data_IF_398721597979
#
_entry.id   IF_398721597979
#
_cell.length_a   1.000
_cell.length_b   1.000
_cell.length_c   1.000
_cell.angle_alpha   90.00
_cell.angle_beta   90.00
_cell.angle_gamma   90.00
#
_symmetry.space_group_name_H-M   'P 1'
#
loop_
_entity.id
_entity.type
_entity.pdbx_description
1 polymer ?
#
# COMPACT_ATOMS: atom_id res chain seq x y z
N UNK A 1 9.36 -20.26 27.17
CA UNK A 1 10.23 -18.95 25.76
C UNK A 1 9.46 -19.16 24.82
N UNK A 2 8.87 -18.27 24.64
CA UNK A 2 8.01 -17.29 23.69
C UNK A 2 8.45 -18.00 22.48
N UNK A 3 8.21 -18.25 21.19
CA UNK A 3 9.49 -18.71 20.20
C UNK A 3 9.06 -17.15 19.65
N UNK A 4 10.54 -16.64 19.21
CA UNK A 4 11.17 -15.16 18.52
C UNK A 4 11.02 -15.28 16.73
N UNK A 5 9.95 -15.66 16.50
CA UNK A 5 9.52 -16.09 14.98
C UNK A 5 8.05 -16.05 14.27
N UNK A 6 7.88 -15.36 13.40
CA UNK A 6 6.71 -15.11 13.04
C UNK A 6 6.49 -16.66 12.24
N UNK A 7 4.99 -17.40 12.13
CA UNK A 7 4.27 -18.53 11.72
C UNK A 7 4.79 -18.76 10.84
N UNK A 8 5.21 -18.39 10.06
CA UNK A 8 5.37 -18.40 8.55
C UNK A 8 4.76 -19.73 8.14
N UNK A 9 4.36 -19.95 6.65
CA UNK A 9 4.30 -21.08 6.92
C UNK A 9 4.97 -21.84 5.52
N UNK A 10 5.24 -23.25 5.09
CA UNK A 10 6.15 -23.51 4.41
C UNK A 10 6.11 -23.38 3.25
N UNK A 11 7.13 -22.93 2.79
CA UNK A 11 6.96 -22.26 1.54
C UNK A 11 7.61 -22.76 0.33
N UNK A 12 7.65 -23.04 -1.04
CA UNK A 12 8.55 -23.80 -1.89
C UNK A 12 8.46 -22.81 -2.84
N UNK A 13 9.53 -22.25 -3.02
CA UNK A 13 9.58 -21.29 -4.17
C UNK A 13 10.77 -21.44 -5.62
N UNK A 14 10.27 -21.16 -6.76
CA UNK A 14 11.38 -21.52 -7.86
C UNK A 14 11.03 -20.32 -9.00
N UNK A 15 12.03 -20.41 -10.04
CA UNK A 15 11.67 -19.56 -10.96
C UNK A 15 11.79 -20.30 -12.20
N UNK A 16 10.85 -19.71 -13.14
CA UNK A 16 10.70 -20.34 -14.63
C UNK A 16 11.39 -19.91 -15.33
N UNK A 17 11.83 -20.47 -16.52
CA UNK A 17 12.84 -19.94 -17.40
C UNK A 17 12.86 -18.75 -18.03
N UNK A 18 11.47 -17.84 -18.37
CA UNK A 18 11.01 -17.13 -18.64
C UNK A 18 11.05 -15.77 -17.70
N UNK A 19 11.86 -16.06 -16.24
CA UNK A 19 11.72 -15.64 -15.31
C UNK A 19 10.53 -15.05 -14.48
N UNK A 20 9.40 -15.90 -14.62
CA UNK A 20 8.52 -15.82 -13.50
C UNK A 20 9.05 -15.91 -12.35
N UNK A 21 8.38 -15.38 -10.84
CA UNK A 21 8.94 -15.98 -10.19
C UNK A 21 7.84 -16.43 -9.57
N UNK A 22 7.89 -17.76 -8.72
CA UNK A 22 7.04 -18.40 -8.36
C UNK A 22 6.98 -18.57 -6.51
N UNK A 23 5.95 -18.71 -5.88
CA UNK A 23 6.07 -18.54 -4.49
C UNK A 23 4.34 -19.82 -4.10
N UNK A 24 4.61 -20.81 -3.75
CA UNK A 24 3.64 -22.08 -3.03
C UNK A 24 3.58 -21.92 -1.76
N UNK A 25 2.45 -21.88 -1.20
CA UNK A 25 2.43 -22.21 0.45
C UNK A 25 1.14 -23.02 0.68
N UNK A 26 1.41 -24.05 0.62
CA UNK A 26 0.15 -24.83 0.47
C UNK A 26 -0.22 -24.74 2.13
N UNK A 27 -1.58 -25.38 2.36
CA UNK A 27 -1.85 -25.51 3.37
C UNK A 27 -3.27 -26.74 3.19
N UNK A 28 -3.15 -27.55 2.88
CA UNK A 28 -3.66 -28.94 3.23
C UNK A 28 -5.09 -29.03 3.58
N UNK A 29 -5.07 -28.64 4.98
CA UNK A 29 -6.39 -28.03 5.76
C UNK A 29 -7.57 -26.99 5.32
N UNK A 30 -6.96 -25.88 4.64
CA UNK A 30 -7.91 -25.05 3.88
C UNK A 30 -8.79 -25.02 2.63
N UNK A 31 -10.18 -25.14 2.64
CA UNK A 31 -11.23 -25.31 1.96
C UNK A 31 -10.98 -24.97 0.61
N UNK A 32 -10.29 -23.42 0.37
CA UNK A 32 -9.77 -22.47 -0.06
C UNK A 32 -8.45 -22.58 -0.99
N UNK A 33 -7.60 -21.82 -1.68
CA UNK A 33 -6.67 -21.62 -2.52
C UNK A 33 -6.92 -20.10 -3.08
N UNK A 34 -5.91 -19.52 -2.77
CA UNK A 34 -6.08 -17.70 -3.59
C UNK A 34 -4.64 -17.99 -4.35
N UNK A 35 -4.92 -17.51 -5.34
CA UNK A 35 -3.50 -16.89 -6.40
C UNK A 35 -3.55 -15.53 -6.61
N UNK A 36 -2.10 -15.35 -6.47
CA UNK A 36 -1.85 -13.61 -6.64
C UNK A 36 -0.96 -13.33 -7.62
N UNK A 37 -0.81 -12.62 -8.60
CA UNK A 37 0.05 -11.78 -9.02
C UNK A 37 0.31 -10.55 -9.07
N UNK A 38 1.87 -10.26 -8.64
CA UNK A 38 2.31 -9.18 -8.14
C UNK A 38 3.20 -8.46 -9.22
N UNK A 39 2.83 -7.02 -10.05
CA UNK A 39 3.67 -6.45 -11.34
C UNK A 39 4.67 -5.79 -10.19
N UNK A 40 6.05 -5.62 -10.39
CA UNK A 40 6.84 -4.72 -9.90
C UNK A 40 6.54 -3.44 -10.54
N UNK A 41 5.38 -3.08 -10.82
CA UNK A 41 4.93 -1.59 -11.84
C UNK A 41 3.36 -0.85 -11.03
N UNK A 42 3.86 0.53 -10.74
CA UNK A 42 3.00 1.08 -10.06
C UNK A 42 3.04 2.93 -10.41
N UNK A 43 2.00 3.39 -9.33
CA UNK A 43 2.40 5.33 -9.92
C UNK A 43 4.02 5.35 -10.01
N UNK A 44 4.82 4.94 -9.28
CA UNK A 44 6.45 5.26 -9.30
C UNK A 44 6.79 5.06 -10.55
N UNK A 45 6.57 4.34 -11.85
CA UNK A 45 7.05 4.59 -12.93
C UNK A 45 6.00 5.06 -14.22
N UNK A 46 5.60 6.19 -13.40
CA UNK A 46 5.26 7.03 -14.08
C UNK A 46 5.18 8.53 -14.14
N UNK A 47 5.53 9.24 -15.28
CA UNK A 47 5.35 10.67 -15.94
C UNK A 47 4.51 11.60 -16.26
N UNK A 48 4.92 12.61 -16.37
CA UNK A 48 3.85 14.01 -16.59
C UNK A 48 3.50 13.43 -18.15
N UNK A 49 2.71 13.38 -17.77
CA UNK A 49 1.39 12.76 -19.89
C UNK A 49 0.84 11.37 -19.70
N UNK A 50 1.34 10.67 -18.33
CA UNK A 50 0.69 9.28 -18.03
C UNK A 50 0.48 8.65 -17.13
N UNK A 51 0.52 9.94 -16.22
CA UNK A 51 0.03 9.73 -14.52
C UNK A 51 -1.42 8.96 -14.85
N UNK A 52 -1.21 7.91 -13.72
CA UNK A 52 -2.33 6.91 -14.06
C UNK A 52 -2.55 6.07 -15.02
N UNK A 53 -1.23 5.65 -15.37
CA UNK A 53 -1.52 4.26 -16.25
C UNK A 53 -1.32 3.20 -15.73
N UNK A 54 -1.04 3.06 -14.73
CA UNK A 54 -0.52 1.65 -13.86
C UNK A 54 -1.84 1.26 -13.32
N UNK A 55 -2.99 2.12 -12.99
CA UNK A 55 -4.46 1.79 -12.39
C UNK A 55 -4.85 1.77 -13.54
N UNK A 56 -5.09 2.51 -14.81
CA UNK A 56 -6.02 2.14 -16.02
C UNK A 56 -5.58 0.82 -16.29
N UNK A 57 -4.67 0.81 -16.50
CA UNK A 57 -4.05 -1.16 -17.12
C UNK A 57 -4.73 -1.96 -16.11
N UNK A 58 -4.54 -1.75 -14.49
CA UNK A 58 -5.15 -2.70 -13.68
C UNK A 58 -6.78 -2.64 -14.31
N UNK A 59 -7.55 -1.80 -14.39
CA UNK A 59 -8.97 -1.78 -15.51
C UNK A 59 -9.05 -2.61 -16.68
N UNK A 60 -7.72 -2.09 -17.44
CA UNK A 60 -7.90 -2.80 -18.38
C UNK A 60 -7.57 -4.39 -18.49
N UNK A 61 -7.08 -5.02 -17.95
CA UNK A 61 -6.83 -6.56 -16.98
C UNK A 61 -8.19 -7.35 -17.20
N UNK A 62 -9.33 -6.56 -16.59
CA UNK A 62 -10.58 -7.27 -16.67
C UNK A 62 -11.74 -7.12 -17.77
N UNK A 63 -10.87 -6.12 -18.91
CA UNK A 63 -11.42 -5.80 -20.15
C UNK A 63 -11.83 -7.35 -21.01
N UNK A 64 -10.51 -7.94 -21.14
CA UNK A 64 -10.77 -9.20 -21.54
C UNK A 64 -9.53 -9.84 -22.34
N UNK A 65 -9.54 -10.86 -22.89
CA UNK A 65 -7.94 -11.44 -23.23
C UNK A 65 -8.57 -12.44 -24.19
N UNK A 66 -7.56 -12.79 -25.72
CA UNK A 66 -8.13 -14.18 -25.69
C UNK A 66 -9.11 -15.33 -25.66
N UNK A 67 -9.19 -15.69 -24.16
CA UNK A 67 -9.64 -16.78 -24.40
C UNK A 67 -10.86 -16.12 -23.48
N UNK A 68 -11.06 -14.36 -22.64
CA UNK A 68 -11.84 -14.70 -21.70
C UNK A 68 -12.22 -13.10 -22.47
N UNK A 69 -13.37 -13.40 -22.94
CA UNK A 69 -13.90 -11.81 -23.58
C UNK A 69 -14.37 -11.08 -22.09
N UNK A 70 -15.10 -9.80 -22.69
CA UNK A 70 -15.66 -8.95 -21.64
C UNK A 70 -16.77 -9.28 -20.53
N UNK A 71 -15.98 -9.63 -19.51
CA UNK A 71 -16.89 -9.59 -18.25
C UNK A 71 -16.75 -10.92 -17.80
N UNK A 72 -16.27 -11.95 -18.43
CA UNK A 72 -15.94 -13.61 -18.67
C UNK A 72 -15.13 -14.01 -17.68
N UNK A 73 -14.39 -13.06 -17.54
CA UNK A 73 -13.24 -13.53 -16.33
C UNK A 73 -14.01 -13.16 -14.48
N UNK A 74 -14.51 -12.24 -14.79
CA UNK A 74 -15.66 -12.20 -13.35
C UNK A 74 -16.42 -13.20 -13.12
N UNK A 75 -17.16 -13.71 -14.15
CA UNK A 75 -18.13 -14.65 -14.35
C UNK A 75 -17.45 -16.26 -14.18
N UNK A 76 -16.47 -16.24 -14.73
CA UNK A 76 -15.64 -17.73 -14.57
C UNK A 76 -15.36 -17.80 -13.02
N UNK A 77 -14.66 -17.24 -12.08
CA UNK A 77 -14.41 -16.86 -10.62
C UNK A 77 -15.59 -17.04 -10.21
N UNK A 78 -16.85 -16.06 -9.94
CA UNK A 78 -17.81 -16.27 -9.09
C UNK A 78 -18.79 -17.46 -9.88
N UNK A 79 -18.69 -17.89 -10.88
CA UNK A 79 -19.23 -19.21 -11.08
C UNK A 79 -19.30 -20.39 -10.58
N UNK A 80 -18.15 -20.42 -10.28
CA UNK A 80 -17.36 -21.83 -9.44
C UNK A 80 -17.46 -20.93 -7.40
N UNK A 81 -17.76 -19.75 -7.20
CA UNK A 81 -18.05 -19.72 -6.04
C UNK A 81 -17.25 -18.68 -5.33
N UNK A 82 -16.01 -18.22 -6.45
CA UNK A 82 -14.94 -17.22 -6.09
C UNK A 82 -15.25 -16.13 -5.87
N UNK A 83 -14.33 -15.50 -5.77
CA UNK A 83 -13.92 -13.80 -5.18
C UNK A 83 -12.64 -13.42 -6.42
N UNK A 84 -12.66 -12.15 -7.05
CA UNK A 84 -11.06 -11.64 -7.54
C UNK A 84 -11.26 -10.21 -7.43
N UNK A 85 -10.34 -9.59 -6.91
CA UNK A 85 -10.36 -8.08 -7.28
C UNK A 85 -8.47 -7.81 -7.50
N UNK A 86 -8.53 -6.59 -7.49
CA UNK A 86 -7.37 -6.15 -8.01
C UNK A 86 -7.28 -4.63 -7.50
N UNK A 87 -5.39 -4.14 -6.95
CA UNK A 87 -5.34 -3.05 -6.61
C UNK A 87 -4.25 -2.66 -7.24
N UNK A 88 -3.96 -0.99 -7.18
CA UNK A 88 -2.36 -0.55 -7.92
C UNK A 88 -2.22 0.49 -6.65
N UNK A 89 -0.47 0.07 -5.83
CA UNK A 89 -0.26 1.16 -5.08
C UNK A 89 0.92 1.88 -6.27
N UNK A 90 1.84 2.65 -5.52
CA UNK A 90 2.82 3.44 -5.58
C UNK A 90 4.09 2.69 -6.10
N UNK A 91 4.08 1.39 -5.58
CA UNK A 91 5.21 0.34 -5.88
C UNK A 91 4.77 -1.00 -7.06
N UNK A 92 3.61 -1.29 -6.94
CA UNK A 92 3.46 -2.34 -7.59
C UNK A 92 1.90 -2.41 -7.91
N UNK A 93 1.18 -3.59 -9.22
CA UNK A 93 -0.16 -3.72 -8.99
C UNK A 93 -0.38 -5.45 -8.99
N UNK A 94 -1.34 -5.45 -8.41
CA UNK A 94 -1.82 -6.47 -7.91
C UNK A 94 -2.94 -7.13 -8.49
N UNK A 95 -2.94 -8.42 -9.05
CA UNK A 95 -4.65 -9.06 -8.88
C UNK A 95 -4.26 -10.52 -7.95
N UNK A 96 -6.03 -10.62 -7.69
CA UNK A 96 -5.81 -11.42 -6.60
C UNK A 96 -7.30 -12.27 -7.15
N UNK A 97 -7.49 -13.98 -7.12
CA UNK A 97 -8.61 -14.63 -6.69
C UNK A 97 -8.49 -15.61 -5.87
N UNK A 98 -9.73 -15.94 -5.23
CA UNK A 98 -9.84 -16.92 -4.41
C UNK A 98 -10.94 -17.90 -4.46
N UNK A 99 -11.02 -18.97 -4.70
CA UNK A 99 -11.85 -20.12 -4.83
C UNK A 99 -11.81 -20.89 -3.99
N UNK A 100 -12.69 -22.17 -4.12
CA UNK A 100 -12.45 -23.37 -3.30
C UNK A 100 -11.45 -24.36 -3.97
N UNK A 101 -10.79 -25.09 -3.44
CA UNK A 101 -9.79 -25.69 -3.61
C UNK A 101 -9.53 -26.17 -5.03
N UNK A 102 -10.68 -26.79 -5.15
CA UNK A 102 -10.86 -27.84 -6.65
C UNK A 102 -11.16 -27.27 -8.00
N UNK A 103 -11.34 -25.78 -7.75
CA UNK A 103 -11.88 -24.44 -9.13
C UNK A 103 -10.39 -23.97 -8.85
N UNK A 104 -9.36 -24.21 -8.30
CA UNK A 104 -7.67 -23.54 -8.72
C UNK A 104 -7.32 -23.33 -10.14
N UNK A 105 -7.64 -24.06 -11.02
CA UNK A 105 -7.29 -24.12 -12.28
C UNK A 105 -8.01 -22.78 -12.71
N UNK A 106 -9.04 -22.57 -12.85
CA UNK A 106 -9.64 -21.62 -13.22
C UNK A 106 -8.52 -19.85 -12.84
N UNK A 107 -8.67 -19.61 -11.35
CA UNK A 107 -7.27 -18.34 -11.68
C UNK A 107 -6.13 -18.11 -12.42
N UNK A 108 -5.66 -19.72 -12.56
CA UNK A 108 -4.43 -20.12 -12.86
C UNK A 108 -4.36 -19.96 -14.59
N UNK A 109 -5.51 -20.26 -15.13
CA UNK A 109 -6.01 -20.39 -16.29
C UNK A 109 -6.08 -18.73 -16.99
N UNK A 110 -7.01 -18.14 -17.01
CA UNK A 110 -7.17 -16.44 -16.22
C UNK A 110 -5.40 -15.65 -16.51
N UNK A 111 -4.78 -15.70 -15.19
CA UNK A 111 -3.79 -15.33 -15.12
C UNK A 111 -2.72 -15.82 -16.09
N UNK A 112 -2.38 -17.13 -16.91
CA UNK A 112 -1.74 -17.40 -17.46
C UNK A 112 -1.77 -17.10 -19.33
N UNK A 113 -2.99 -16.17 -19.21
CA UNK A 113 -3.83 -15.60 -20.49
C UNK A 113 -3.83 -14.39 -20.42
N UNK A 114 -4.13 -13.42 -19.22
CA UNK A 114 -3.86 -11.94 -19.75
C UNK A 114 -2.81 -11.68 -19.32
N UNK A 115 -1.92 -12.22 -18.23
CA UNK A 115 -0.31 -11.38 -17.99
C UNK A 115 0.54 -10.90 -19.06
N UNK A 116 0.22 -11.68 -20.78
CA UNK A 116 1.35 -11.10 -21.77
C UNK A 116 0.29 -11.13 -22.94
N UNK A 117 -1.04 -10.78 -22.88
CA UNK A 117 -2.24 -10.99 -23.67
C UNK A 117 -3.22 -10.64 -23.81
N UNK A 118 -3.74 -9.23 -22.56
CA UNK A 118 -4.65 -8.84 -22.60
C UNK A 118 -5.20 -8.05 -23.43
N UNK A 119 -6.29 -7.71 -23.69
CA UNK A 119 -6.60 -7.05 -24.68
C UNK A 119 -6.95 -5.30 -24.48
N UNK A 120 -6.01 -4.35 -24.74
CA UNK A 120 -6.15 -3.39 -24.49
C UNK A 120 -6.72 -2.72 -25.71
N UNK A 121 -7.86 -2.45 -26.52
CA UNK A 121 -8.52 -2.31 -27.21
C UNK A 121 -8.98 -0.94 -27.51
N UNK A 122 -9.13 0.15 -28.43
CA UNK A 122 -9.40 1.56 -27.92
C UNK A 122 -11.04 1.93 -27.42
N UNK A 123 -11.55 0.83 -27.99
CA UNK A 123 -13.29 1.07 -27.73
C UNK A 123 -13.59 0.98 -25.93
N UNK A 124 -12.26 -0.03 -25.72
CA UNK A 124 -12.50 -0.23 -23.88
C UNK A 124 -11.99 0.70 -23.37
N UNK A 125 -10.85 1.11 -24.05
CA UNK A 125 -9.94 2.24 -23.65
C UNK A 125 -10.56 3.65 -22.95
N UNK A 126 -11.85 3.90 -24.36
CA UNK A 126 -12.27 5.23 -23.85
C UNK A 126 -13.67 5.13 -23.00
N UNK A 127 -14.60 3.94 -23.30
CA UNK A 127 -15.45 3.41 -22.00
C UNK A 127 -14.78 3.63 -20.83
N UNK A 128 -13.84 3.12 -20.46
CA UNK A 128 -13.03 2.84 -19.14
C UNK A 128 -12.62 4.43 -18.60
N UNK A 129 -12.12 5.45 -19.76
CA UNK A 129 -11.43 6.92 -19.48
C UNK A 129 -12.70 6.99 -18.54
N UNK A 130 -14.35 6.95 -18.88
CA UNK A 130 -15.17 7.53 -18.07
C UNK A 130 -15.20 6.93 -16.88
N UNK A 131 -15.41 5.63 -16.52
CA UNK A 131 -15.25 5.17 -15.10
C UNK A 131 -14.05 5.41 -14.49
N UNK A 132 -13.04 5.95 -14.84
CA UNK A 132 -11.57 6.29 -14.20
C UNK A 132 -11.93 8.05 -13.68
N UNK A 133 -12.36 8.50 -14.83
CA UNK A 133 -12.61 10.09 -14.23
C UNK A 133 -13.97 10.04 -13.21
N UNK A 134 -14.90 8.97 -13.39
CA UNK A 134 -16.00 9.33 -12.57
C UNK A 134 -15.29 8.45 -11.10
N UNK A 135 -14.30 7.89 -10.58
CA UNK A 135 -14.13 7.30 -9.81
C UNK A 135 -13.21 8.74 -9.01
N UNK A 136 -12.19 9.27 -9.77
CA UNK A 136 -10.97 10.62 -9.58
C UNK A 136 -12.47 11.42 -9.06
N UNK A 137 -12.89 11.86 -9.51
CA UNK A 137 -13.68 12.97 -9.16
C UNK A 137 -14.40 12.23 -7.63
N UNK A 138 -14.91 11.18 -8.02
CA UNK A 138 -15.39 10.68 -6.73
C UNK A 138 -14.42 10.59 -5.21
N UNK A 139 -13.63 10.40 -5.46
CA UNK A 139 -11.97 10.44 -4.52
C UNK A 139 -11.63 12.20 -4.04
N UNK A 140 -11.97 13.08 -5.58
CA UNK A 140 -11.76 14.36 -4.99
C UNK A 140 -12.80 15.06 -4.45
N UNK A 141 -14.08 14.48 -3.86
CA UNK A 141 -14.99 15.06 -2.87
C UNK A 141 -14.75 14.57 -1.87
N UNK A 142 -13.64 13.62 -1.24
CA UNK A 142 -13.16 13.64 0.30
C UNK A 142 -11.83 14.39 0.37
N UNK A 143 -12.17 15.27 1.46
CA UNK A 143 -10.96 16.44 1.67
C UNK A 143 -9.60 15.32 1.73
N UNK A 144 -9.62 14.31 2.86
CA UNK A 144 -8.22 13.69 3.25
C UNK A 144 -7.60 13.16 1.62
N UNK A 145 -7.98 12.85 0.59
CA UNK A 145 -7.79 12.69 -0.52
C UNK A 145 -6.82 14.21 -1.70
N UNK A 146 -7.61 14.93 -0.90
CA UNK A 146 -6.95 16.17 -1.99
C UNK A 146 -6.16 16.13 -0.78
N UNK A 147 -6.54 16.51 0.22
CA UNK A 147 -4.85 16.77 1.70
C UNK A 147 -3.08 15.96 1.71
N UNK A 148 -3.90 14.82 0.90
CA UNK A 148 -2.81 13.66 1.30
C UNK A 148 -2.15 13.86 -0.48
N UNK A 149 -2.83 14.13 -1.63
CA UNK A 149 -2.61 14.21 -2.92
C UNK A 149 -1.33 15.24 -2.88
N UNK A 150 -1.85 16.45 -2.37
CA UNK A 150 -1.02 17.82 -1.76
C UNK A 150 -0.22 17.57 -1.02
N UNK A 151 0.10 16.90 -0.02
CA UNK A 151 0.91 16.88 0.87
C UNK A 151 2.21 15.37 0.39
N UNK A 152 1.92 14.63 -0.93
CA UNK A 152 2.62 14.00 -1.45
C UNK A 152 3.45 15.12 -2.55
N UNK A 153 2.97 15.55 -3.32
CA UNK A 153 2.96 16.55 -4.48
C UNK A 153 4.01 17.81 -3.69
N UNK A 154 4.22 18.40 -2.23
CA UNK A 154 5.29 19.46 -1.76
C UNK A 154 6.05 18.43 -1.23
N UNK A 155 5.95 17.21 -1.03
CA UNK A 155 6.92 16.69 -0.59
C UNK A 155 7.88 15.85 -1.18
N UNK A 156 7.32 15.53 -2.29
CA UNK A 156 8.25 15.07 -3.99
C UNK A 156 8.40 16.17 -4.69
N UNK A 157 9.38 16.93 -4.77
CA UNK A 157 9.77 17.44 -6.23
C UNK A 157 10.41 16.68 -7.15
N UNK A 158 10.96 15.87 -7.06
CA UNK A 158 11.63 15.01 -8.42
C UNK A 158 11.59 13.65 -8.26
N UNK A 159 11.51 12.78 -7.40
CA UNK A 159 10.30 12.05 -7.36
C UNK A 159 9.21 11.37 -7.72
N UNK A 160 8.97 10.15 -8.17
CA UNK A 160 7.66 10.00 -8.82
C UNK A 160 6.71 9.88 -7.57
N UNK A 161 6.62 9.45 -6.12
CA UNK A 161 6.18 9.01 -5.64
C UNK A 161 5.19 10.63 -4.67
N UNK A 162 5.36 11.37 -5.58
CA UNK A 162 4.57 12.68 -5.96
C UNK A 162 3.48 12.53 -6.55
N UNK A 163 3.22 11.62 -8.04
CA UNK A 163 1.97 11.16 -7.98
C UNK A 163 0.75 10.58 -7.43
N UNK A 164 -0.23 10.72 -7.61
CA UNK A 164 -1.81 9.64 -6.90
C UNK A 164 -1.74 8.68 -8.13
N UNK A 165 -1.93 7.46 -7.69
CA UNK A 165 -2.04 6.29 -8.51
C UNK A 165 -3.22 6.85 -9.07
N UNK A 166 -4.73 7.31 -9.13
CA UNK A 166 -5.52 7.67 -10.07
C UNK A 166 -4.79 8.68 -11.22
N UNK A 167 -3.74 9.45 -10.58
CA UNK A 167 -3.33 9.70 -11.65
C UNK A 167 -3.61 11.67 -12.33
N UNK A 168 -3.41 12.62 -12.75
CA UNK A 168 -3.63 13.27 -13.20
C UNK A 168 -5.02 13.64 -14.18
N UNK A 169 -5.70 14.75 -13.48
CA UNK A 169 -7.09 14.87 -14.64
C UNK A 169 -6.78 14.78 -16.11
N UNK A 170 -5.56 16.08 -16.23
CA UNK A 170 -4.96 16.30 -17.50
C UNK A 170 -4.26 15.07 -18.47
N UNK A 171 -3.79 14.17 -17.45
CA UNK A 171 -3.32 12.95 -18.16
C UNK A 171 -4.06 11.64 -18.69
N UNK A 172 -5.02 11.72 -17.65
CA UNK A 172 -6.10 11.06 -17.95
C UNK A 172 -7.31 11.23 -18.77
N UNK A 173 -7.39 12.48 -18.86
CA UNK A 173 -8.01 12.99 -20.62
C UNK A 173 -7.35 12.97 -21.84
N UNK A 174 -5.91 12.85 -21.69
CA UNK A 174 -5.32 12.58 -23.21
C UNK A 174 -4.66 11.40 -23.04
N UNK A 175 -4.44 10.56 -22.36
CA UNK A 175 -3.82 9.19 -21.87
C UNK A 175 -4.05 8.62 -23.64
N UNK A 176 -3.25 8.12 -24.44
CA UNK A 176 -3.88 7.55 -25.74
C UNK A 176 -4.14 5.68 -25.45
N UNK A 177 -5.07 4.88 -26.07
CA UNK A 177 -4.73 3.40 -25.94
C UNK A 177 -3.56 2.57 -26.56
N UNK A 178 -2.69 3.89 -27.23
CA UNK A 178 -1.36 3.28 -27.98
C UNK A 178 -0.17 2.75 -26.52
N UNK A 179 -0.14 4.83 -26.02
CA UNK A 179 0.53 4.39 -24.74
C UNK A 179 0.55 3.48 -23.80
N UNK A 180 -1.22 2.70 -23.29
CA UNK A 180 -0.97 2.25 -22.42
C UNK A 180 -1.26 0.44 -22.86
N UNK A 181 -1.34 0.51 -23.94
CA UNK A 181 -0.50 -1.07 -25.00
C UNK A 181 1.00 -0.83 -24.56
N UNK A 182 1.43 0.39 -24.76
CA UNK A 182 2.95 0.45 -24.67
C UNK A 182 3.93 0.20 -23.46
N UNK A 183 2.77 0.91 -22.09
CA UNK A 183 3.04 0.54 -20.64
C UNK A 183 2.71 -0.63 -20.59
N UNK A 184 1.45 -1.04 -20.52
CA UNK A 184 1.48 -2.42 -20.40
C UNK A 184 2.54 -3.56 -21.15
N UNK A 185 2.82 -3.45 -22.12
CA UNK A 185 3.79 -4.24 -22.88
C UNK A 185 5.34 -4.00 -22.17
N UNK A 186 5.74 -2.88 -21.59
CA UNK A 186 6.93 -2.81 -20.96
C UNK A 186 7.04 -3.74 -19.72
N UNK A 187 5.47 -3.31 -18.80
CA UNK A 187 5.94 -3.59 -17.51
C UNK A 187 5.19 -4.95 -16.75
N UNK A 188 4.27 -5.13 -17.61
CA UNK A 188 3.77 -6.03 -17.28
C UNK A 188 3.83 -7.54 -18.00
N UNK A 189 4.71 -8.66 -17.39
CA UNK A 189 4.82 -9.93 -17.83
C UNK A 189 5.58 -11.04 -16.86
N UNK A 190 6.17 -12.19 -17.16
CA UNK A 190 6.52 -12.75 -16.52
C UNK A 190 7.85 -12.45 -16.09
N UNK A 191 9.22 -11.26 -16.42
CA UNK A 191 10.44 -11.02 -15.70
C UNK A 191 9.65 -9.75 -14.47
N UNK A 192 8.77 -9.04 -14.81
CA UNK A 192 8.55 -8.17 -13.72
C UNK A 192 7.50 -8.81 -12.79
N UNK A 193 6.57 -10.14 -12.89
CA UNK A 193 5.89 -10.85 -12.60
C UNK A 193 6.47 -11.39 -10.90
N UNK A 194 5.31 -11.67 -9.71
CA UNK A 194 5.72 -12.80 -8.78
C UNK A 194 4.23 -13.05 -8.44
N UNK A 195 4.33 -14.58 -8.86
CA UNK A 195 2.97 -15.49 -8.72
C UNK A 195 3.10 -15.95 -7.50
N UNK A 196 2.27 -15.96 -6.43
CA UNK A 196 2.20 -16.24 -5.53
C UNK A 196 0.45 -17.44 -5.47
N UNK A 197 0.58 -18.49 -4.88
CA UNK A 197 -0.13 -19.61 -4.41
C UNK A 197 -0.29 -19.97 -3.19
N UNK A 198 -1.57 -19.96 -2.49
CA UNK A 198 -1.95 -19.89 -0.91
C UNK A 198 -3.40 -20.62 -0.80
N UNK A 199 -3.15 -21.74 0.28
CA UNK A 199 -4.35 -22.65 0.69
C UNK A 199 -4.20 -24.18 0.51
N UNK A 200 -5.34 -24.10 0.16
CA UNK A 200 -5.64 -26.14 -0.03
C UNK A 200 -4.96 -26.15 -1.61
N UNK A 201 -3.76 -27.01 -1.38
CA UNK A 201 -3.13 -27.84 -2.56
C UNK A 201 -2.73 -28.93 -2.51
N UNK A 202 -2.18 -29.46 -3.54
CA UNK A 202 -0.74 -30.39 -3.33
C UNK A 202 0.06 -29.59 -4.19
N UNK A 203 1.64 -29.33 -3.12
CA UNK A 203 2.39 -28.52 -3.96
C UNK A 203 3.12 -28.61 -4.94
N UNK A 204 3.40 -30.14 -5.33
CA UNK A 204 3.74 -31.17 -6.24
C UNK A 204 2.80 -30.84 -8.11
N UNK A 205 1.52 -30.93 -7.69
CA UNK A 205 0.53 -31.01 -8.89
C UNK A 205 0.31 -29.84 -9.29
N UNK A 206 0.42 -28.30 -8.52
CA UNK A 206 0.29 -27.20 -8.46
C UNK A 206 1.35 -26.42 -9.10
N UNK A 207 2.50 -26.92 -8.51
CA UNK A 207 4.15 -26.55 -9.44
C UNK A 207 4.02 -27.29 -10.97
N UNK A 208 3.75 -28.52 -11.11
CA UNK A 208 3.53 -28.74 -12.73
C UNK A 208 2.44 -28.12 -13.27
N UNK A 209 1.24 -27.50 -13.28
CA UNK A 209 0.10 -26.87 -13.54
C UNK A 209 0.98 -25.72 -13.99
N UNK A 210 1.75 -24.97 -13.27
CA UNK A 210 1.93 -23.80 -12.93
C UNK A 210 3.20 -23.79 -14.25
N UNK A 211 4.44 -24.74 -14.32
CA UNK A 211 4.91 -25.00 -15.63
C UNK A 211 4.28 -24.88 -16.68
N UNK A 212 3.12 -25.67 -16.50
CA UNK A 212 3.00 -26.39 -17.85
C UNK A 212 1.80 -25.27 -18.41
N UNK A 213 1.18 -23.80 -18.03
CA UNK A 213 0.70 -23.12 -18.20
C UNK A 213 1.52 -21.74 -18.45
N UNK A 214 2.25 -21.60 -17.40
CA UNK A 214 2.96 -20.06 -17.23
C UNK A 214 4.61 -20.21 -18.60
N UNK A 215 5.27 -21.43 -18.51
CA UNK A 215 6.22 -21.69 -18.92
C UNK A 215 6.29 -21.39 -20.38
N UNK A 216 5.30 -21.45 -21.12
CA UNK A 216 5.00 -20.97 -22.46
C UNK A 216 5.01 -19.31 -23.01
N UNK A 217 4.82 -18.58 -21.78
CA UNK A 217 4.79 -17.66 -21.96
C UNK A 217 5.85 -16.59 -22.82
N UNK A 218 6.09 -15.91 -22.87
CA UNK A 218 7.32 -14.96 -23.65
C UNK A 218 8.45 -14.42 -22.21
N UNK A 219 9.20 -14.14 -22.47
CA UNK A 219 10.20 -13.49 -21.39
C UNK A 219 10.04 -11.90 -21.68
N UNK A 220 9.01 -11.35 -20.85
CA UNK A 220 8.42 -10.42 -21.31
C UNK A 220 8.33 -9.48 -19.61
N UNK A 221 8.41 -7.87 -19.53
CA UNK A 221 7.98 -7.20 -18.50
C UNK A 221 9.58 -6.34 -18.46
N UNK A 222 9.83 -5.65 -17.38
CA UNK A 222 10.89 -4.67 -17.15
C UNK A 222 10.63 -4.48 -15.88
N UNK A 223 11.67 -4.66 -14.82
CA UNK A 223 11.87 -4.13 -13.59
C UNK A 223 12.67 -3.22 -13.72
N UNK A 224 12.08 -1.77 -13.95
CA UNK A 224 12.55 -0.56 -13.98
C UNK A 224 12.43 0.47 -12.74
N UNK A 225 13.64 0.41 -12.63
CA UNK A 225 13.86 1.19 -11.20
C UNK A 225 14.08 2.69 -11.28
N UNK A 226 13.34 3.32 -10.20
CA UNK A 226 13.31 4.82 -10.25
C UNK A 226 14.95 5.36 -9.69
N UNK A 227 15.32 6.15 -11.24
CA UNK A 227 16.65 6.84 -10.63
C UNK A 227 16.36 8.12 -10.15
N UNK A 228 15.77 8.36 -9.88
CA UNK A 228 15.22 10.32 -9.75
C UNK A 228 15.39 10.27 -8.50
N UNK A 229 16.74 11.04 -7.53
CA UNK A 229 17.09 11.05 -6.53
C UNK A 229 16.27 12.18 -6.01
N UNK A 230 15.21 12.39 -4.72
CA UNK A 230 15.37 13.81 -3.65
C UNK A 230 16.06 14.10 -3.14
N UNK A 231 15.69 15.64 -3.46
CA UNK A 231 17.09 16.28 -2.65
C UNK A 231 16.31 16.46 -1.38
N UNK A 232 17.32 17.17 -0.37
CA UNK A 232 17.00 17.11 1.31
C UNK A 232 16.35 18.25 1.04
N UNK A 233 15.22 18.29 2.45
CA UNK A 233 14.15 19.81 2.51
C UNK A 233 14.99 20.52 2.98
N UNK A 234 14.71 21.99 2.88
CA UNK A 234 15.26 23.07 2.68
C UNK A 234 14.24 23.96 3.37
N UNK A 235 13.55 23.74 4.09
CA UNK A 235 12.62 24.29 4.26
C UNK A 235 11.45 23.84 4.65
N UNK A 236 10.44 24.22 5.54
CA UNK A 236 8.85 23.92 6.15
C UNK A 236 8.41 24.21 4.69
N UNK A 237 7.21 22.98 4.04
CA UNK A 237 6.50 23.29 2.90
C UNK A 237 5.15 23.17 3.50
N UNK A 238 4.38 24.54 3.06
CA UNK A 238 3.18 24.32 4.01
C UNK A 238 2.20 24.49 2.28
N UNK A 239 0.63 24.27 2.95
CA UNK A 239 -0.26 24.68 1.64
C UNK A 239 -1.75 24.93 2.68
N UNK A 240 -2.48 25.74 2.39
CA UNK A 240 -4.05 25.88 2.54
C UNK A 240 -4.83 25.66 1.37
N UNK A 241 -5.46 24.40 1.67
CA UNK A 241 -6.46 24.00 0.67
C UNK A 241 -7.87 24.22 1.17
N UNK A 242 -9.08 24.90 0.47
CA UNK A 242 -10.86 25.15 0.84
C UNK A 242 -11.29 24.36 -0.14
N UNK A 243 -12.43 23.76 0.09
CA UNK A 243 -13.47 23.38 -0.56
C UNK A 243 -14.74 22.38 0.47
N UNK A 244 -15.24 21.90 -0.16
CA UNK A 244 -16.72 21.19 0.19
C UNK A 244 -16.87 20.48 1.61
N UNK A 245 -17.55 20.44 2.43
CA UNK A 245 -17.34 19.79 3.61
C UNK A 245 -17.93 20.59 5.20
N UNK A 246 -17.93 19.93 6.13
CA UNK A 246 -17.77 21.04 7.31
C UNK A 246 -17.33 20.51 8.31
N UNK A 247 -15.76 19.58 8.28
CA UNK A 247 -14.90 19.42 8.91
C UNK A 247 -13.61 19.89 8.51
N UNK A 248 -12.55 20.39 9.02
CA UNK A 248 -11.20 20.64 9.03
C UNK A 248 -10.55 20.06 8.94
N UNK A 249 -9.57 19.72 8.22
CA UNK A 249 -8.34 18.87 8.16
C UNK A 249 -6.75 19.16 8.25
N UNK A 250 -5.78 18.69 9.41
CA UNK A 250 -4.55 18.73 9.25
C UNK A 250 -3.86 17.24 8.76
N UNK A 251 -2.91 17.43 7.86
CA UNK A 251 -2.12 16.58 7.74
C UNK A 251 -0.94 17.18 7.48
N UNK A 252 0.37 16.47 8.59
CA UNK A 252 1.56 17.00 8.34
C UNK A 252 2.47 15.41 8.15
N UNK A 253 3.46 15.82 7.21
CA UNK A 253 4.61 15.00 6.49
C UNK A 253 5.68 14.76 6.69
N UNK A 254 6.78 13.89 6.97
CA UNK A 254 8.19 14.15 7.15
C UNK A 254 9.10 12.36 5.99
N UNK A 255 9.67 13.12 5.40
CA UNK A 255 10.56 11.85 4.69
C UNK A 255 10.87 10.57 5.20
N UNK A 256 10.55 9.32 5.58
CA UNK A 256 10.76 8.31 6.00
C UNK A 256 11.69 7.53 5.23
N UNK A 257 12.56 6.36 6.25
CA UNK A 257 13.45 5.46 5.59
C UNK A 257 12.63 4.54 4.74
N UNK A 258 13.06 3.55 4.11
CA UNK A 258 12.07 2.81 3.10
C UNK A 258 12.68 1.04 3.99
N UNK A 259 11.85 0.12 3.26
CA UNK A 259 12.04 -1.07 3.77
C UNK A 259 13.14 -1.62 4.71
N UNK A 260 14.31 -0.86 3.62
CA UNK A 260 15.99 -1.59 3.42
C UNK A 260 16.55 -0.79 4.79
N UNK A 261 16.14 -0.06 5.25
CA UNK A 261 16.82 0.96 6.20
C UNK A 261 17.12 0.41 8.13
N UNK A 262 18.12 0.36 8.28
CA UNK A 262 18.59 -0.17 9.79
C UNK A 262 17.57 0.94 10.37
N UNK A 263 17.01 1.74 10.45
CA UNK A 263 16.07 2.86 10.99
C UNK A 263 14.62 2.56 11.16
N UNK A 264 14.24 1.67 10.45
CA UNK A 264 12.55 1.17 9.92
C UNK A 264 12.19 0.50 11.48
N UNK A 265 12.71 -0.35 12.09
CA UNK A 265 12.35 -0.69 13.68
C UNK A 265 12.14 0.20 14.22
N UNK A 266 12.66 1.56 14.32
CA UNK A 266 12.54 2.61 15.27
C UNK A 266 11.48 3.55 14.82
N UNK A 267 11.15 3.52 12.97
CA UNK A 267 10.80 4.46 12.60
C UNK A 267 8.80 3.55 13.02
N UNK A 268 9.00 2.37 12.85
CA UNK A 268 7.68 1.78 13.15
C UNK A 268 7.01 1.87 14.91
N UNK A 269 8.17 1.95 15.52
CA UNK A 269 8.03 1.73 17.00
C UNK A 269 7.45 3.51 17.14
N UNK A 270 7.72 4.23 16.54
CA UNK A 270 7.44 5.86 16.69
C UNK A 270 5.60 5.63 16.03
N UNK A 271 5.37 4.97 14.81
CA UNK A 271 4.01 4.82 14.13
C UNK A 271 3.67 4.45 15.32
N UNK A 272 3.50 3.59 15.75
CA UNK A 272 2.30 2.87 16.94
C UNK A 272 2.71 3.73 18.33
N UNK A 273 3.58 4.00 18.71
CA UNK A 273 3.09 5.28 20.22
C UNK A 273 2.47 6.17 19.74
N UNK A 274 2.81 6.83 18.53
CA UNK A 274 2.11 8.15 18.27
C UNK A 274 0.55 8.14 17.72
N UNK A 275 0.05 6.54 17.24
CA UNK A 275 -0.99 6.51 16.93
C UNK A 275 -1.67 5.61 15.47
N UNK A 276 -0.40 5.01 15.07
CA UNK A 276 -0.83 4.62 14.02
C UNK A 276 -0.68 2.97 14.24
N UNK A 277 -0.68 1.92 13.68
CA UNK A 277 -0.96 0.14 14.13
C UNK A 277 0.50 -0.15 13.28
N UNK A 278 1.29 -0.95 13.75
CA UNK A 278 2.02 -1.90 12.94
C UNK A 278 1.30 -2.10 12.31
N UNK A 279 1.24 -1.63 10.82
CA UNK A 279 0.37 -2.35 9.50
C UNK A 279 1.31 -3.43 8.87
N UNK A 280 2.45 -3.59 8.63
CA UNK A 280 3.52 -4.77 8.68
C UNK A 280 2.51 -5.91 9.54
N UNK A 281 2.33 -5.42 10.83
CA UNK A 281 2.26 -6.88 11.85
C UNK A 281 0.59 -6.72 12.54
N UNK A 282 -0.09 -5.67 11.49
CA UNK A 282 -1.81 -5.66 12.03
C UNK A 282 -2.39 -6.77 11.48
N UNK A 283 -3.44 -7.31 12.36
CA UNK A 283 -4.29 -8.51 12.78
C UNK A 283 -5.23 -8.00 11.06
N UNK A 284 -4.93 -7.32 10.26
CA UNK A 284 -6.23 -7.28 9.30
C UNK A 284 -5.46 -7.24 7.63
N UNK A 285 -4.04 -7.27 7.49
CA UNK A 285 -3.34 -7.02 6.22
C UNK A 285 -4.25 -6.09 5.23
N UNK A 286 -5.02 -5.05 5.41
CA UNK A 286 -5.63 -4.25 4.15
C UNK A 286 -5.06 -2.91 4.30
N UNK A 287 -5.50 -2.57 3.08
CA UNK A 287 -5.43 -1.06 2.86
C UNK A 287 -6.22 -0.14 3.20
N UNK A 288 -6.90 -0.71 4.61
CA UNK A 288 -8.05 -0.27 5.77
C UNK A 288 -6.95 1.46 6.01
N UNK A 289 -7.64 2.58 6.53
CA UNK A 289 -7.55 3.48 7.24
C UNK A 289 -6.77 2.89 8.50
N UNK A 290 -5.64 3.41 8.73
CA UNK A 290 -4.77 3.10 10.32
C UNK A 290 -6.20 3.04 11.06
N UNK A 291 -6.21 2.27 12.22
CA UNK A 291 -7.38 2.48 13.37
C UNK A 291 -6.99 2.88 14.44
N UNK A 292 -7.67 4.03 14.88
CA UNK A 292 -7.55 4.73 15.93
C UNK A 292 -7.50 3.42 16.97
N UNK A 293 -6.44 4.10 18.04
CA UNK A 293 -5.79 3.06 18.95
C UNK A 293 -6.05 4.24 20.61
N UNK A 294 -6.87 3.49 21.50
CA UNK A 294 -7.20 4.74 22.46
C UNK A 294 -6.03 5.12 23.38
N UNK A 295 -4.62 4.03 23.45
CA UNK A 295 -3.36 4.09 24.39
C UNK A 295 -2.67 4.88 23.47
N UNK A 296 -2.83 5.28 22.39
CA UNK A 296 -1.82 6.06 21.61
C UNK A 296 -2.08 7.67 21.87
N UNK A 297 -0.40 8.24 22.12
CA UNK A 297 -0.25 9.38 22.64
C UNK A 297 -1.31 10.43 21.88
N UNK A 298 -1.06 10.46 20.12
CA UNK A 298 -2.25 11.47 19.15
C UNK A 298 -3.88 11.18 19.98
N UNK A 299 -4.29 10.04 20.21
CA UNK A 299 -5.53 10.00 20.92
C UNK A 299 -5.81 10.57 21.72
N UNK A 300 -5.10 9.96 23.02
CA UNK A 300 -5.11 10.74 24.42
C UNK A 300 -4.87 12.40 24.53
N UNK A 301 -4.24 12.56 23.17
CA UNK A 301 -3.82 14.45 23.28
C UNK A 301 -4.78 14.67 22.74
N UNK A 302 -5.73 14.52 21.75
CA UNK A 302 -6.25 15.33 20.78
C UNK A 302 -7.60 14.68 20.94
N UNK A 303 -8.14 13.31 20.75
CA UNK A 303 -9.14 13.10 20.86
C UNK A 303 -9.84 12.72 22.54
N UNK A 304 -9.30 12.16 23.21
CA UNK A 304 -9.74 11.80 24.73
C UNK A 304 -9.97 13.78 25.41
N UNK A 305 -9.38 14.91 24.47
CA UNK A 305 -9.32 16.35 25.02
C UNK A 305 -10.56 17.05 24.51
N UNK A 306 -11.00 16.16 23.64
CA UNK A 306 -11.80 17.25 22.13
C UNK A 306 -10.95 17.92 21.52
N UNK A 307 -10.40 18.10 21.50
CA UNK A 307 -9.75 18.90 20.23
C UNK A 307 -9.84 18.00 18.75
N UNK A 308 -9.90 17.10 18.32
CA UNK A 308 -9.84 16.23 17.64
C UNK A 308 -11.17 15.53 17.68
N UNK A 309 -12.03 14.89 16.84
CA UNK A 309 -12.61 13.78 16.27
C UNK A 309 -11.57 12.81 16.20
N UNK A 310 -10.87 12.97 15.36
CA UNK A 310 -9.74 11.77 14.74
C UNK A 310 -8.21 12.24 14.83
N UNK A 311 -7.33 11.06 15.18
CA UNK A 311 -6.21 11.72 14.82
C UNK A 311 -5.21 10.23 15.16
N UNK A 312 -4.54 10.03 13.95
CA UNK A 312 -3.32 8.96 13.72
C UNK A 312 -2.30 9.19 12.77
N UNK A 313 -1.12 8.40 13.14
CA UNK A 313 0.20 8.35 12.15
C UNK A 313 0.07 7.75 11.65
N UNK A 314 1.11 7.46 10.47
CA UNK A 314 1.09 6.57 9.38
C UNK A 314 2.57 6.32 8.90
N UNK A 315 2.89 5.00 8.85
CA UNK A 315 4.26 5.04 7.74
C UNK A 315 4.00 3.33 7.43
N UNK A 316 3.96 3.74 6.07
CA UNK A 316 3.95 2.87 4.92
C UNK A 316 5.74 2.30 4.79
N UNK A 317 5.70 1.11 4.99
CA UNK A 317 6.95 0.02 3.81
C UNK A 317 6.99 0.79 2.60
N UNK A 318 7.59 1.06 1.77
CA UNK A 318 8.23 1.18 0.66
C UNK A 318 9.09 1.06 -0.21
N UNK A 319 9.69 0.98 -1.48
CA UNK A 319 11.07 0.38 -2.32
C UNK A 319 11.93 1.76 -1.60
N UNK A 320 11.38 3.03 -1.89
CA UNK A 320 12.21 3.92 -1.89
C UNK A 320 11.11 4.82 -0.41
N UNK A 321 12.16 5.80 -0.57
CA UNK A 321 12.00 6.65 1.07
C UNK A 321 10.60 7.95 0.74
N UNK A 322 9.10 7.11 1.59
CA UNK A 322 8.15 7.58 1.27
C UNK A 322 8.16 8.92 2.62
N UNK A 323 7.03 8.75 2.90
CA UNK A 323 6.72 10.08 4.10
C UNK A 323 6.42 8.84 5.29
N UNK A 324 6.47 9.53 6.86
CA UNK A 324 5.88 9.73 7.90
C UNK A 324 4.48 10.50 7.70
N UNK A 325 3.37 10.31 8.26
CA UNK A 325 2.29 11.06 8.23
C UNK A 325 1.86 11.21 9.27
N UNK A 326 1.44 12.31 9.95
CA UNK A 326 0.60 12.60 10.99
C UNK A 326 -1.24 13.06 9.77
N UNK A 327 -2.05 12.73 10.55
CA UNK A 327 -3.40 13.04 10.52
C UNK A 327 -4.08 13.30 11.05
N UNK A 328 -4.89 14.61 11.56
CA UNK A 328 -5.88 14.80 12.10
C UNK A 328 -7.40 15.58 11.81
N UNK A 329 -8.56 15.10 12.59
CA UNK A 329 -9.31 15.80 11.85
C UNK A 329 -10.08 16.85 13.37
N UNK A 330 -10.19 18.15 13.08
CA UNK A 330 -10.31 19.43 14.23
C UNK A 330 -12.06 18.77 15.06
N UNK A 331 -12.42 18.84 15.93
CA UNK A 331 -13.60 18.71 16.95
C UNK A 331 -14.05 20.13 16.04
N UNK A 332 -15.30 20.05 16.48
CA UNK A 332 -16.29 21.00 16.76
C UNK A 332 -15.74 22.69 17.08
N UNK A 333 -15.83 23.87 16.13
CA UNK A 333 -14.91 24.95 16.96
C UNK A 333 -13.50 24.87 17.57
N UNK A 334 -12.67 24.18 16.71
CA UNK A 334 -11.22 23.98 17.43
C UNK A 334 -10.93 24.61 15.77
N UNK A 335 -9.87 25.35 16.25
CA UNK A 335 -9.03 25.86 15.05
C UNK A 335 -7.95 25.21 14.64
N UNK A 336 -7.32 24.73 13.37
CA UNK A 336 -6.27 24.31 12.37
C UNK A 336 -5.28 24.48 13.70
N UNK A 337 -4.89 26.12 13.90
CA UNK A 337 -3.64 26.60 14.48
C UNK A 337 -3.30 25.20 16.35
N UNK A 338 -4.63 25.29 16.68
CA UNK A 338 -5.08 25.05 17.86
C UNK A 338 -4.98 23.70 17.97
N UNK A 339 -4.90 22.75 16.44
CA UNK A 339 -4.80 21.57 16.76
C UNK A 339 -3.50 21.27 16.11
N UNK A 340 -2.49 22.05 15.02
CA UNK A 340 -1.13 21.94 15.29
C UNK A 340 -0.23 21.96 16.02
N UNK A 341 -0.83 22.98 16.73
CA UNK A 341 0.33 23.53 18.25
C UNK A 341 0.37 21.92 19.40
N UNK A 342 -1.31 21.66 19.34
CA UNK A 342 -1.43 20.09 19.99
C UNK A 342 -0.56 18.95 19.54
N UNK A 343 -0.31 19.20 17.96
CA UNK A 343 0.21 17.44 17.49
C UNK A 343 2.03 17.68 17.75
N UNK A 344 2.19 19.19 17.75
CA UNK A 344 3.38 19.66 18.23
C UNK A 344 4.01 19.43 19.68
N UNK A 345 3.21 19.62 20.42
CA UNK A 345 3.23 19.25 21.65
C UNK A 345 3.71 18.15 22.03
N UNK A 346 2.87 16.75 21.22
CA UNK A 346 2.74 15.58 21.69
C UNK A 346 4.40 15.01 20.60
N UNK A 347 4.61 15.53 19.81
CA UNK A 347 5.96 15.05 19.00
C UNK A 347 7.08 16.11 19.70
N UNK A 348 6.82 17.17 20.56
CA UNK A 348 8.34 17.92 21.21
C UNK A 348 8.65 16.93 22.56
N UNK A 349 7.17 15.94 22.76
CA UNK A 349 7.40 15.39 24.27
C UNK A 349 7.88 13.96 23.70
N UNK A 350 7.78 13.59 23.02
CA UNK A 350 8.55 12.23 22.28
C UNK A 350 10.12 12.31 21.62
N UNK A 351 10.21 13.67 21.39
CA UNK A 351 11.70 14.08 20.94
C UNK A 351 12.67 14.00 22.08
N UNK A 352 12.22 14.54 23.29
CA UNK A 352 12.62 15.07 24.19
C UNK A 352 12.97 14.01 25.23
N UNK A 353 11.83 12.74 25.27
CA UNK A 353 12.13 12.06 26.06
C UNK A 353 11.40 10.18 25.45
N UNK A 354 11.59 9.80 24.16
CA UNK A 354 11.34 9.10 24.11
C UNK A 354 9.96 8.34 23.86
N UNK A 355 9.61 6.96 24.07
CA UNK A 355 8.84 6.32 24.34
C UNK A 355 9.16 5.63 25.78
N UNK A 356 7.92 5.21 26.60
CA UNK A 356 7.90 5.10 27.96
C UNK A 356 8.36 3.07 27.88
N UNK A 357 8.98 2.72 28.79
CA UNK A 357 8.79 1.70 29.27
C UNK A 357 7.83 0.27 28.90
N UNK A 358 6.63 1.45 29.43
CA UNK A 358 5.53 0.57 28.70
C UNK A 358 4.82 0.49 27.33
N UNK A 359 4.71 2.02 26.65
CA UNK A 359 4.63 1.96 25.33
C UNK A 359 5.40 0.91 24.95
N UNK A 360 6.04 0.58 25.01
CA UNK A 360 7.49 -0.48 24.53
C UNK A 360 7.05 -1.67 24.66
N UNK A 361 6.50 -1.88 26.05
CA UNK A 361 6.08 -3.22 26.08
C UNK A 361 4.47 -3.47 25.20
N UNK A 362 3.49 -2.44 25.25
CA UNK A 362 2.31 -2.55 24.97
C UNK A 362 3.26 -2.81 22.79
N UNK A 363 3.86 -2.40 22.36
CA UNK A 363 4.02 -2.77 21.35
C UNK A 363 4.63 -3.57 20.86
N UNK A 364 5.26 -4.65 21.70
CA UNK A 364 5.99 -5.98 21.98
C UNK A 364 4.92 -6.83 21.99
N UNK A 365 3.62 -7.00 22.72
CA UNK A 365 2.35 -7.59 22.85
C UNK A 365 1.59 -7.28 21.66
N UNK A 366 1.62 -5.94 21.11
CA UNK A 366 0.78 -6.19 19.41
C UNK A 366 1.59 -6.65 18.70
N UNK A 367 3.23 -6.37 18.58
CA UNK A 367 3.60 -7.06 17.14
C UNK A 367 3.86 -8.59 17.70
N UNK A 368 3.62 -9.13 18.56
CA UNK A 368 3.73 -10.50 18.75
C UNK A 368 2.62 -11.50 18.46
N UNK A 369 1.15 -10.73 18.81
CA UNK A 369 0.11 -10.84 18.64
C UNK A 369 -0.36 -11.06 17.17
N UNK A 370 -0.09 -9.83 16.62
CA UNK A 370 0.00 -9.29 14.97
C UNK A 370 1.16 -10.29 14.24
N UNK A 371 2.33 -10.62 14.64
CA UNK A 371 3.19 -12.02 14.23
C UNK A 371 2.59 -13.40 13.59
N UNK A 372 1.42 -13.51 14.66
CA UNK A 372 0.68 -14.64 15.38
C UNK A 372 -0.50 -15.23 14.09
N UNK A 373 -0.44 -13.93 13.82
CA UNK A 373 -2.14 -13.87 13.12
C UNK A 373 -1.77 -13.62 11.94
N UNK A 374 -0.60 -13.09 11.36
CA UNK A 374 0.02 -12.46 9.86
C UNK A 374 -0.74 -13.72 8.74
N UNK A 375 -0.58 -14.69 8.71
CA UNK A 375 -0.61 -15.93 8.15
C UNK A 375 -1.91 -16.47 8.16
N UNK A 376 -3.01 -16.09 8.88
CA UNK A 376 -4.58 -16.63 8.86
C UNK A 376 -5.33 -16.20 7.37
N UNK A 377 -5.51 -17.79 6.96
CA UNK A 377 -6.16 -17.82 5.26
C UNK A 377 -5.27 -17.78 4.62
N UNK A 378 -6.36 -18.13 3.15
CA UNK A 378 -5.28 -18.45 2.35
C UNK A 378 -5.21 -16.92 1.37
N UNK A 379 -5.76 -15.74 1.44
CA UNK A 379 -5.76 -14.60 0.97
C UNK A 379 -4.74 -14.09 1.30
N UNK A 380 -4.76 -13.74 2.50
CA UNK A 380 -3.93 -13.14 3.32
C UNK A 380 -2.64 -13.31 3.27
N UNK A 381 -2.61 -14.75 3.51
CA UNK A 381 -0.92 -15.25 3.24
C UNK A 381 -0.44 -14.96 2.14
N UNK A 382 -1.27 -15.30 0.62
CA UNK A 382 -0.87 -14.76 -0.51
C UNK A 382 -0.51 -12.72 -0.52
N UNK A 383 -1.58 -12.42 0.03
CA UNK A 383 -1.20 -10.72 0.01
C UNK A 383 0.06 -10.69 0.94
N UNK A 384 0.49 -11.19 1.99
CA UNK A 384 1.63 -11.65 2.61
C UNK A 384 2.99 -11.65 2.30
N UNK A 385 3.28 -12.62 1.34
CA UNK A 385 3.83 -13.06 0.62
C UNK A 385 4.44 -12.53 -0.77
N UNK A 386 3.53 -12.24 -1.21
CA UNK A 386 3.43 -11.11 -2.75
C UNK A 386 4.38 -9.93 -2.12
N UNK A 387 3.39 -9.42 -0.94
CA UNK A 387 3.91 -7.98 -0.58
C UNK A 387 5.45 -7.70 -0.33
N UNK A 388 5.55 -8.60 0.67
CA UNK A 388 7.00 -8.81 1.04
C UNK A 388 8.01 -8.91 0.10
N UNK A 389 7.51 -9.97 -1.39
CA UNK A 389 8.53 -10.03 -1.83
C UNK A 389 9.06 -8.85 -3.10
N UNK A 390 7.57 -8.61 -3.22
CA UNK A 390 7.99 -7.01 -4.20
C UNK A 390 8.66 -6.10 -3.49
N UNK A 391 8.36 -5.83 -2.28
CA UNK A 391 9.41 -4.56 -1.55
C UNK A 391 10.92 -5.27 -1.11
N UNK A 392 11.17 -6.21 -1.00
CA UNK A 392 12.30 -6.89 -0.25
C UNK A 392 12.62 -8.65 -0.65
N UNK A 393 11.70 -9.11 0.91
CA UNK A 393 11.54 -10.85 0.34
C UNK A 393 10.77 -10.90 1.66
N UNK A 394 10.42 -12.80 1.70
CA UNK A 394 9.16 -13.04 2.84
C UNK A 394 10.64 -13.37 4.08
N UNK A 395 11.44 -13.47 3.60
CA UNK A 395 12.59 -13.76 5.02
C UNK A 395 12.97 -12.88 5.67
N UNK A 396 13.23 -11.49 5.32
CA UNK A 396 12.99 -10.35 6.17
C UNK A 396 12.32 -10.19 7.28
N UNK A 397 11.40 -10.92 7.13
CA UNK A 397 10.14 -10.20 8.24
C UNK A 397 10.48 -11.08 9.51
N UNK A 398 11.04 -11.70 9.58
CA UNK A 398 11.59 -12.96 11.16
C UNK A 398 12.67 -11.78 11.01
N UNK A 399 13.58 -10.91 10.47
CA UNK A 399 14.75 -10.37 10.73
C UNK A 399 13.31 -8.68 10.97
N UNK A 400 12.64 -8.37 10.45
CA UNK A 400 12.09 -6.90 11.24
C UNK A 400 11.27 -7.23 12.42
N UNK A 401 10.98 -8.44 12.33
CA UNK A 401 10.32 -8.80 13.69
C UNK A 401 11.08 -8.73 14.99
N UNK A 402 12.62 -9.50 14.58
CA UNK A 402 13.31 -9.34 15.65
C UNK A 402 13.77 -8.61 16.38
N UNK A 403 13.84 -7.37 15.07
CA UNK A 403 14.73 -6.28 15.45
C UNK A 403 13.73 -5.01 16.06
N UNK A 404 12.36 -5.27 15.55
CA UNK A 404 11.24 -4.59 16.29
C UNK A 404 11.25 -4.73 17.62
N UNK A 405 11.10 -5.97 17.85
CA UNK A 405 11.18 -6.04 19.31
C UNK A 405 12.33 -5.79 20.44
N UNK A 406 13.32 -5.51 19.99
CA UNK A 406 14.46 -5.46 20.78
C UNK A 406 15.36 -3.73 20.50
N UNK A 407 13.89 -2.85 19.99
CA UNK A 407 14.36 -1.23 19.28
C UNK A 407 13.69 -0.82 21.32
N UNK A 408 14.89 -0.07 21.81
CA UNK A 408 15.06 0.59 22.60
C UNK A 408 14.21 2.15 22.78
N UNK A 409 14.37 2.35 24.32
CA UNK A 409 13.86 4.21 23.96
C UNK A 409 14.96 4.93 23.65
N UNK A 410 16.10 4.45 24.10
CA UNK A 410 17.25 6.20 23.42
C UNK A 410 16.85 5.90 22.09
N UNK A 411 17.23 4.17 21.59
CA UNK A 411 16.90 4.39 19.97
C UNK A 411 15.69 4.86 19.24
N UNK A 412 14.35 4.78 20.03
CA UNK A 412 13.19 5.80 19.00
C UNK A 412 14.01 7.03 19.63
N UNK A 413 14.09 7.47 20.55
CA UNK A 413 14.47 9.35 20.87
C UNK A 413 15.38 9.47 19.69
N UNK A 414 16.38 8.97 19.43
CA UNK A 414 17.47 9.44 18.32
C UNK A 414 16.42 9.26 16.64
N UNK A 415 15.71 8.21 16.72
CA UNK A 415 15.26 8.72 15.84
C UNK A 415 14.25 9.26 15.33
N UNK A 416 13.36 9.76 16.37
CA UNK A 416 11.89 10.80 16.92
C UNK A 416 13.07 12.63 16.36
N UNK A 417 14.26 12.50 16.98
CA UNK A 417 14.97 13.70 16.83
C UNK A 417 15.58 13.50 15.56
N UNK A 418 15.83 12.85 14.36
CA UNK A 418 16.31 12.47 13.08
C UNK A 418 15.44 13.03 12.19
N UNK A 419 13.83 12.55 12.72
CA UNK A 419 12.51 12.20 11.58
C UNK A 419 11.71 13.67 12.03
N UNK A 420 11.34 14.10 12.83
CA UNK A 420 10.72 15.42 13.31
C UNK A 420 11.18 16.49 13.22
N UNK A 421 11.75 16.54 12.08
CA UNK A 421 12.96 18.17 12.13
C UNK A 421 12.12 19.28 11.10
N UNK A 422 11.49 20.41 12.14
CA UNK A 422 10.09 21.30 11.45
C UNK A 422 10.99 21.66 9.93
N UNK A 423 12.25 21.63 9.89
CA UNK A 423 13.19 22.27 8.35
C UNK A 423 12.75 21.32 7.22
N UNK A 424 12.25 19.87 7.62
CA UNK A 424 11.99 18.70 6.91
C UNK A 424 9.99 18.67 6.34
N UNK A 425 9.73 19.48 7.45
CA UNK A 425 8.15 19.17 7.72
C UNK A 425 7.50 19.51 6.50
N UNK A 426 6.27 19.06 6.02
CA UNK A 426 5.26 19.26 4.85
C UNK A 426 3.95 19.43 5.76
N UNK A 427 2.90 20.72 6.22
CA UNK A 427 1.79 20.82 6.48
C UNK A 427 0.73 21.09 5.36
N UNK A 428 -0.12 20.60 5.14
CA UNK A 428 -1.27 20.95 4.38
C UNK A 428 -2.47 20.86 5.23
N UNK A 429 -3.44 21.82 5.28
CA UNK A 429 -4.08 22.32 6.13
C UNK A 429 -5.62 22.57 5.35
N UNK A 430 -6.74 21.99 6.12
CA UNK A 430 -7.81 22.32 4.80
C UNK A 430 -8.77 22.56 5.53
N UNK A 431 -9.75 23.96 4.59
CA UNK A 431 -10.42 24.42 5.49
C UNK A 431 -11.82 24.44 4.68
N UNK A 432 -12.58 23.89 5.21
CA UNK A 432 -14.30 23.28 4.61
C UNK A 432 -14.95 24.96 4.58
N UNK A 433 -15.45 25.10 3.43
CA UNK A 433 -16.11 26.11 2.68
C UNK A 433 -17.93 26.16 3.16
N UNK A 434 -18.28 25.06 3.68
CA UNK A 434 -19.36 25.00 3.96
C UNK A 434 -19.91 25.26 5.60
N UNK A 435 -18.80 25.44 6.34
CA UNK A 435 -18.99 25.60 8.11
C UNK A 435 -19.84 27.07 8.47
N UNK A 436 -20.02 27.91 7.30
CA UNK A 436 -20.00 29.70 7.96
C UNK A 436 -21.56 30.11 7.69
N UNK A 437 -22.66 28.55 7.45
CA UNK A 437 -24.12 28.88 7.34
C UNK A 437 -24.71 27.89 7.98
N UNK A 438 -24.79 28.18 9.68
CA UNK A 438 -25.70 27.71 10.74
C UNK A 438 -25.43 28.99 11.98
N UNK A 439 -25.93 29.72 11.97
CA UNK A 439 -26.33 30.82 13.47
C UNK A 439 -27.62 30.78 13.01
#
# INVERSE_FOLDING_TARGET
MVRSRVRRPPTQQFRLANGLRVILAPDPASPVASVWVWYRVGSKNEYPGITGASHWVEHMLFQGSPRYGKGEIDRAVVSVGGELNAFTDTDFTAYFSTVPREHLAVPLDIESDRMTRALISDVEVERERTVIHSEREGNENWPEFRVEEELYQLAFQTHPYRWEVLGRRADIERLTPAQLRDYYHRYYGTRNAILVIAGGFDARSVARDVRRRFSKLPASGEDVRVTEVELPARGERRAELTGPGTTPYLQMGWRSPTLHDPETPATMVLDTVLGGDTRLFAAGGGWGRAGEHPSARLYRALVDTGLAVRATSEWRPREYPGLFTIQAQAAKGVSLDQLESAVDSVLARLVRAGPTPTELDDLRAKVRRGAALSYEGASRTGFRLGYLSVLRSPEYEDELFRSLLHVTAPQARDRAQALFRRESRVVVRYTPTGGAEAE
#
